data_IF_497698637467
#
_entry.id   IF_497698637467
#
_cell.length_a   1.000
_cell.length_b   1.000
_cell.length_c   1.000
_cell.angle_alpha   90.00
_cell.angle_beta   90.00
_cell.angle_gamma   90.00
#
_symmetry.space_group_name_H-M   'P 1'
#
loop_
_entity.id
_entity.type
_entity.pdbx_description
1 polymer ?
#
# COMPACT_ATOMS: atom_id res chain seq x y z
N UNK A 1 23.36 -3.52 -2.02
CA UNK A 1 22.05 -4.19 -0.83
C UNK A 1 20.73 -4.42 -2.14
N UNK A 2 20.58 -5.90 -2.48
CA UNK A 2 19.27 -5.86 -3.09
C UNK A 2 17.96 -5.43 -2.70
N UNK A 3 17.14 -5.57 -3.67
CA UNK A 3 15.68 -5.37 -3.12
C UNK A 3 15.42 -6.26 -2.02
N UNK A 4 15.46 -7.67 -1.94
CA UNK A 4 15.10 -8.73 -0.96
C UNK A 4 15.68 -8.66 0.33
N UNK A 5 17.24 -8.23 0.34
CA UNK A 5 17.72 -7.79 1.50
C UNK A 5 17.46 -6.40 2.70
N UNK A 6 16.73 -5.84 1.82
CA UNK A 6 16.46 -4.42 2.32
C UNK A 6 15.57 -4.42 3.42
N UNK A 7 15.77 -4.05 4.46
CA UNK A 7 14.90 -4.11 5.97
C UNK A 7 13.65 -3.74 5.65
N UNK A 8 12.48 -4.79 6.07
CA UNK A 8 11.03 -4.27 6.15
C UNK A 8 10.53 -4.36 7.32
N UNK A 9 9.82 -2.94 7.68
CA UNK A 9 8.72 -3.24 8.55
C UNK A 9 7.42 -4.20 8.50
N UNK A 10 7.22 -5.72 9.13
CA UNK A 10 5.90 -6.11 8.96
C UNK A 10 5.42 -6.21 10.21
N UNK A 11 4.02 -5.89 10.07
CA UNK A 11 2.95 -5.85 10.80
C UNK A 11 2.15 -6.82 10.83
N UNK A 12 1.62 -7.52 11.40
CA UNK A 12 0.50 -8.60 11.41
C UNK A 12 -0.47 -8.08 12.51
N UNK A 13 -1.90 -8.01 12.18
CA UNK A 13 -3.03 -7.53 12.77
C UNK A 13 -3.29 -9.20 13.56
N UNK A 14 -4.26 -8.54 14.27
CA UNK A 14 -5.14 -10.35 14.77
C UNK A 14 -5.44 -10.51 13.85
N UNK A 15 -6.52 -10.21 13.16
CA UNK A 15 -7.12 -10.64 11.87
C UNK A 15 -6.44 -11.65 10.23
N UNK A 16 -5.09 -11.59 10.67
CA UNK A 16 -4.08 -11.67 10.01
C UNK A 16 -4.05 -11.33 8.86
N UNK A 17 -4.24 -9.77 8.45
CA UNK A 17 -3.84 -9.09 7.74
C UNK A 17 -2.76 -8.49 7.68
N UNK A 18 -1.60 -8.18 6.78
CA UNK A 18 -0.30 -7.80 7.12
C UNK A 18 -0.10 -6.85 6.34
N UNK A 19 0.82 -5.60 6.96
CA UNK A 19 1.12 -4.40 6.36
C UNK A 19 2.76 -4.21 6.24
N UNK A 20 3.30 -4.16 5.32
CA UNK A 20 4.48 -4.06 5.14
C UNK A 20 4.92 -2.39 4.46
N UNK A 21 5.69 -2.12 5.78
CA UNK A 21 6.53 -0.95 5.80
C UNK A 21 8.20 -0.84 5.07
N UNK A 22 8.01 -0.54 3.84
CA UNK A 22 9.89 -0.27 2.97
C UNK A 22 10.50 0.98 3.38
N UNK A 23 11.40 1.18 3.33
CA UNK A 23 12.30 2.32 3.15
C UNK A 23 13.53 2.22 2.11
N UNK A 24 13.72 3.14 1.49
CA UNK A 24 14.93 2.90 0.66
C UNK A 24 15.97 3.89 1.33
N UNK A 25 17.42 3.71 0.52
CA UNK A 25 18.32 4.80 1.16
C UNK A 25 17.83 6.56 0.15
N UNK A 26 16.89 6.20 -0.49
CA UNK A 26 16.75 7.54 -1.07
C UNK A 26 15.49 8.09 -0.40
N UNK A 27 15.15 8.09 0.88
CA UNK A 27 14.07 8.57 1.30
C UNK A 27 13.04 8.38 0.86
N UNK A 28 12.71 6.94 -0.50
CA UNK A 28 11.58 7.27 -0.85
C UNK A 28 10.82 5.36 0.04
N UNK A 29 9.58 5.18 -0.31
CA UNK A 29 8.86 4.29 0.46
C UNK A 29 7.72 3.86 -0.37
N UNK A 30 7.28 2.23 0.60
CA UNK A 30 6.29 1.85 -0.07
C UNK A 30 5.50 1.35 1.20
N UNK A 31 4.35 1.01 0.94
CA UNK A 31 2.80 0.65 2.42
C UNK A 31 2.58 -0.48 1.47
N UNK A 32 2.62 -1.54 1.90
CA UNK A 32 1.79 -2.72 1.12
C UNK A 32 0.80 -3.23 2.08
N UNK A 33 -0.25 -3.68 1.70
CA UNK A 33 -1.16 -4.31 2.53
C UNK A 33 -1.91 -5.44 2.28
N UNK A 34 -1.69 -6.90 2.86
CA UNK A 34 -2.26 -8.13 2.13
C UNK A 34 -3.27 -8.34 3.31
N UNK A 35 -4.38 -8.29 2.65
CA UNK A 35 -5.92 -8.89 3.59
C UNK A 35 -6.05 -9.92 3.45
N UNK A 36 -6.17 -11.20 2.69
CA UNK A 36 -5.91 -12.18 2.03
C UNK A 36 -5.20 -13.04 1.43
N UNK A 37 -4.61 -14.58 1.34
CA UNK A 37 -3.70 -14.84 0.55
C UNK A 37 -4.57 -15.45 -1.02
N UNK A 38 -5.57 -14.35 -1.41
CA UNK A 38 -5.80 -13.85 -2.52
C UNK A 38 -5.09 -13.00 -3.04
N UNK A 39 -4.33 -13.36 -4.36
CA UNK A 39 -3.47 -12.19 -4.92
C UNK A 39 -4.05 -10.47 -5.29
N UNK A 40 -5.54 -10.61 -5.76
CA UNK A 40 -6.16 -9.35 -6.01
C UNK A 40 -6.64 -8.45 -4.85
N UNK A 41 -6.48 -9.20 -3.31
CA UNK A 41 -6.97 -8.81 -2.11
C UNK A 41 -5.92 -8.43 -1.23
N UNK A 42 -5.09 -6.71 -1.98
CA UNK A 42 -4.35 -6.17 -1.69
C UNK A 42 -4.26 -4.89 -2.08
N UNK A 43 -3.36 -3.85 -1.27
CA UNK A 43 -3.41 -2.74 -1.73
C UNK A 43 -2.09 -2.08 -1.57
N UNK A 44 -1.72 -1.24 -2.48
CA UNK A 44 -0.18 -1.05 -2.45
C UNK A 44 0.04 0.40 -2.62
N UNK A 45 0.55 0.87 -1.57
CA UNK A 45 1.37 2.40 -2.53
C UNK A 45 2.45 2.65 -2.63
N UNK A 46 3.42 2.83 -3.34
CA UNK A 46 4.85 3.07 -4.33
C UNK A 46 4.77 4.37 -4.53
N UNK A 47 5.81 4.72 -3.68
CA UNK A 47 6.74 6.19 -3.68
C UNK A 47 8.05 6.37 -4.93
N UNK A 48 8.49 5.60 -5.36
CA UNK A 48 9.48 5.44 -6.32
C UNK A 48 9.45 4.80 -7.79
N UNK A 49 8.25 4.19 -7.95
CA UNK A 49 8.39 3.90 -9.68
C UNK A 49 7.77 5.02 -10.64
N UNK A 50 8.29 4.89 -11.21
CA UNK A 50 7.77 6.48 -12.55
C UNK A 50 7.14 5.29 -13.74
N UNK A 51 6.86 4.61 -14.17
CA UNK A 51 6.25 3.96 -15.24
C UNK A 51 4.46 4.09 -15.50
N UNK A 52 3.95 4.83 -14.47
CA UNK A 52 2.67 4.41 -14.53
C UNK A 52 2.28 5.73 -14.79
N UNK A 53 1.73 5.49 -16.12
CA UNK A 53 0.38 6.98 -16.66
C UNK A 53 -0.69 7.52 -15.19
N UNK A 54 0.18 8.15 -14.81
CA UNK A 54 -0.75 9.24 -13.47
C UNK A 54 0.20 10.23 -13.31
N UNK A 55 -0.67 11.42 -12.92
CA UNK A 55 -0.41 12.55 -12.46
C UNK A 55 1.06 12.86 -11.29
N UNK A 56 1.01 11.94 -10.28
CA UNK A 56 1.03 11.97 -8.86
C UNK A 56 2.32 11.07 -9.28
N UNK A 57 2.55 10.45 -10.15
CA UNK A 57 4.39 9.76 -10.63
C UNK A 57 5.60 10.86 -9.62
N UNK A 58 6.22 10.18 -9.15
CA UNK A 58 6.11 8.33 -9.34
C UNK A 58 4.95 7.75 -7.78
N UNK A 59 4.33 8.69 -6.95
CA UNK A 59 3.25 7.99 -6.25
C UNK A 59 2.56 7.64 -7.26
N UNK A 60 1.71 6.28 -6.71
CA UNK A 60 0.73 5.80 -7.22
C UNK A 60 -0.26 4.58 -5.97
N UNK A 61 -1.02 4.34 -6.51
CA UNK A 61 -2.03 3.67 -5.82
C UNK A 61 -2.50 2.37 -6.05
N UNK A 62 -1.91 1.13 -6.15
CA UNK A 62 -3.15 0.40 -6.43
C UNK A 62 -4.05 -0.63 -5.66
N UNK A 63 -5.54 -0.38 -6.15
CA UNK A 63 -6.49 -0.10 -5.17
C UNK A 63 -6.97 -1.61 -5.13
N UNK A 64 -7.30 -2.05 -4.24
CA UNK A 64 -7.74 -3.66 -3.52
C UNK A 64 -9.08 -4.05 -4.34
N UNK A 65 -8.80 -5.46 -5.12
CA UNK A 65 -9.38 -6.10 -5.79
C UNK A 65 -9.16 -5.28 -6.96
N UNK A 66 -8.56 -4.41 -7.67
CA UNK A 66 -8.32 -3.89 -9.07
C UNK A 66 -6.74 -4.43 -9.53
N UNK A 67 -6.74 -4.69 -10.56
CA UNK A 67 -5.11 -4.35 -11.25
C UNK A 67 -5.08 -2.88 -11.66
N UNK A 68 -5.93 -2.22 -11.88
CA UNK A 68 -5.41 -0.62 -12.09
C UNK A 68 -4.75 0.15 -11.08
N UNK A 69 -3.86 1.07 -11.69
CA UNK A 69 -3.41 2.01 -10.64
C UNK A 69 -4.21 3.34 -11.15
N UNK A 70 -3.84 4.10 -9.53
CA UNK A 70 -4.70 5.31 -10.02
C UNK A 70 -3.73 6.08 -9.04
N UNK A 71 -3.89 7.78 -9.09
CA UNK A 71 -3.27 8.59 -8.67
C UNK A 71 -3.47 8.15 -7.31
N UNK A 72 -1.99 8.75 -6.55
CA UNK A 72 -2.03 8.01 -4.81
C UNK A 72 -2.03 9.72 -4.76
N UNK A 73 -2.73 9.55 -3.40
CA UNK A 73 -3.30 10.84 -1.84
C UNK A 73 -1.43 11.40 -1.61
N UNK A 74 -0.72 9.65 -1.63
CA UNK A 74 0.79 10.48 -1.00
C UNK A 74 1.27 10.47 -1.59
N UNK A 75 2.72 11.54 -1.01
CA UNK A 75 3.57 12.93 -1.50
C UNK A 75 4.54 11.95 -1.63
N UNK A 76 5.12 11.08 -0.23
CA UNK A 76 6.74 10.70 -0.29
C UNK A 76 6.99 11.55 1.03
N UNK A 77 6.03 12.15 2.30
CA UNK A 77 5.97 12.66 3.10
C UNK A 77 5.53 11.89 4.36
N UNK A 78 6.35 11.56 4.99
CA UNK A 78 5.60 10.64 6.14
C UNK A 78 4.71 11.08 7.23
N UNK A 79 5.11 12.55 7.34
CA UNK A 79 3.71 13.09 8.07
C UNK A 79 2.52 13.23 7.76
N UNK A 80 2.64 13.15 6.16
CA UNK A 80 1.19 13.34 5.85
C UNK A 80 0.74 11.97 5.12
N UNK A 81 1.67 10.89 4.27
CA UNK A 81 1.38 10.13 4.22
C UNK A 81 0.87 8.54 5.06
N UNK A 82 1.26 8.85 6.50
CA UNK A 82 1.10 7.66 7.41
C UNK A 82 -0.42 7.95 8.26
N UNK A 83 -0.87 9.41 8.39
CA UNK A 83 -2.34 9.24 8.97
C UNK A 83 -3.62 9.28 7.54
N UNK A 84 -3.36 9.46 6.04
CA UNK A 84 -3.61 8.42 5.13
C UNK A 84 -4.31 6.75 4.71
N UNK A 85 -2.48 6.12 5.01
CA UNK A 85 -2.32 5.03 5.56
C UNK A 85 -3.14 4.61 6.69
N UNK A 86 -3.49 5.04 7.46
CA UNK A 86 -4.42 4.26 8.73
C UNK A 86 -5.64 5.05 8.16
N UNK A 87 -6.34 5.63 7.65
CA UNK A 87 -7.33 5.91 7.06
C UNK A 87 -7.91 4.68 6.47
N UNK A 88 -6.84 4.24 5.33
CA UNK A 88 -7.18 3.66 4.43
C UNK A 88 -7.33 2.10 5.04
N UNK A 89 -6.50 1.59 5.97
CA UNK A 89 -6.98 0.28 6.72
C UNK A 89 -7.73 0.54 7.42
N UNK A 90 -8.19 1.16 8.08
CA UNK A 90 -9.33 1.39 8.69
C UNK A 90 -10.49 1.28 8.43
N UNK A 91 -10.44 2.04 7.28
CA UNK A 91 -11.78 2.22 6.29
C UNK A 91 -12.07 0.84 5.31
N UNK A 92 -11.00 -0.10 5.15
CA UNK A 92 -11.23 -1.20 4.50
C UNK A 92 -12.02 -2.32 5.56
N UNK A 93 -11.62 -2.36 7.11
CA UNK A 93 -11.77 -3.12 7.88
C UNK A 93 -12.85 -2.78 8.37
N UNK A 94 -13.79 -1.69 8.08
CA UNK A 94 -14.91 -1.34 7.99
C UNK A 94 -16.32 -1.77 7.05
N UNK A 95 -16.09 -1.85 5.95
CA UNK A 95 -16.61 -2.28 4.57
C UNK A 95 -17.15 -3.87 5.15
N UNK A 96 -18.35 -4.10 5.17
CA UNK A 96 -18.85 -5.38 5.40
C UNK A 96 -18.61 -6.07 4.05
N UNK A 97 -18.03 -7.31 3.91
CA UNK A 97 -17.69 -8.26 2.59
C UNK A 97 -19.22 -8.46 2.10
N UNK A 98 -19.10 -7.67 0.83
CA UNK A 98 -20.36 -7.97 0.43
C UNK A 98 -20.21 -9.26 -0.53
N UNK A 99 -21.00 -10.21 0.65
CA UNK A 99 -21.18 -11.35 0.30
C UNK A 99 -22.09 -11.52 -1.01
N UNK A 100 -21.28 -11.20 -1.91
CA UNK A 100 -22.29 -11.62 -3.41
C UNK A 100 -22.93 -13.22 -3.34
N UNK A 101 -24.03 -13.95 -2.64
CA UNK A 101 -24.05 -14.95 -3.09
C UNK A 101 -25.18 -15.09 -3.89
#
# INVERSE_FOLDING_TARGET
>A
ILERDRPVFKIVFHNEVNLFIRYNNYKEYSYFVIFSPNPDDQMHFDNYDDIWDVKTRPHHFHVRGMQSVVDSPMSGEPNHDIPLLLEYILTSFKKPQLSIV
#
